data_IF_855661261395
#
_entry.id   IF_855661261395
#
_cell.length_a   1.000
_cell.length_b   1.000
_cell.length_c   1.000
_cell.angle_alpha   90.00
_cell.angle_beta   90.00
_cell.angle_gamma   90.00
#
_symmetry.space_group_name_H-M   'P 1'
#
loop_
_entity.id
_entity.type
_entity.pdbx_description
1 polymer ?
#
# COMPACT_ATOMS: atom_id res chain seq x y z
N UNK A 1 12.78 -6.94 -7.74
CA UNK A 1 12.12 -7.54 -5.91
C UNK A 1 12.12 -5.94 -5.68
N UNK A 2 11.09 -5.78 -4.92
CA UNK A 2 10.70 -4.35 -3.77
C UNK A 2 11.13 -4.88 -2.46
N UNK A 3 12.26 -3.65 -2.09
CA UNK A 3 13.14 -3.77 -1.06
C UNK A 3 12.30 -3.48 0.22
N UNK A 4 11.15 -2.61 0.32
CA UNK A 4 10.00 -2.68 1.21
C UNK A 4 9.54 -3.65 1.17
N UNK A 5 8.90 -4.51 0.44
CA UNK A 5 7.91 -5.56 0.51
C UNK A 5 8.67 -6.84 1.16
N UNK A 6 10.18 -6.99 0.87
CA UNK A 6 11.23 -8.05 1.59
C UNK A 6 11.35 -7.90 2.53
N UNK A 7 11.52 -6.35 3.55
CA UNK A 7 11.61 -6.23 4.67
C UNK A 7 10.35 -6.47 5.43
N UNK A 8 8.77 -5.82 5.20
CA UNK A 8 7.89 -6.47 5.66
C UNK A 8 8.04 -8.06 5.82
N UNK A 9 7.79 -8.81 5.21
CA UNK A 9 8.02 -10.09 4.78
C UNK A 9 8.99 -10.69 6.11
N UNK A 10 10.40 -10.19 6.36
CA UNK A 10 11.40 -10.81 7.42
C UNK A 10 10.87 -10.35 8.72
N UNK A 11 10.07 -9.21 9.00
CA UNK A 11 9.67 -9.03 10.33
C UNK A 11 8.12 -9.34 10.15
N UNK A 12 7.01 -9.61 9.56
CA UNK A 12 5.70 -9.62 9.82
C UNK A 12 5.52 -11.02 9.53
N UNK A 13 6.00 -11.66 8.66
CA UNK A 13 5.43 -13.54 8.75
C UNK A 13 4.99 -14.16 9.18
N UNK A 14 4.82 -13.81 10.58
CA UNK A 14 3.67 -14.92 11.44
C UNK A 14 2.87 -13.74 12.39
N UNK A 15 2.67 -12.49 11.06
CA UNK A 15 1.19 -12.03 12.18
C UNK A 15 0.10 -12.58 11.34
N UNK A 16 -0.73 -12.06 12.00
CA UNK A 16 -2.29 -12.80 11.45
C UNK A 16 -3.04 -11.81 10.23
N UNK A 17 -2.34 -10.66 10.25
CA UNK A 17 -2.84 -9.15 9.48
C UNK A 17 -2.01 -7.90 9.22
N UNK A 18 -1.70 -7.50 8.22
CA UNK A 18 -0.71 -6.46 8.20
C UNK A 18 -1.66 -5.32 7.65
N UNK A 19 -1.46 -3.89 8.60
CA UNK A 19 -1.77 -3.21 8.22
C UNK A 19 -1.18 -1.86 7.58
N UNK A 20 -0.97 -1.68 6.13
CA UNK A 20 0.03 -0.92 5.73
C UNK A 20 -0.87 0.58 4.95
N UNK A 21 -0.27 1.80 5.12
CA UNK A 21 -1.02 3.09 4.51
C UNK A 21 -0.87 2.59 2.68
N UNK A 22 -2.11 3.49 2.68
CA UNK A 22 -2.89 3.16 1.32
C UNK A 22 -1.96 4.51 0.27
N UNK A 23 -1.12 4.56 -0.25
CA UNK A 23 -0.45 5.88 -1.06
C UNK A 23 -2.19 6.87 -1.73
N UNK A 24 -1.43 7.96 -1.62
CA UNK A 24 -2.90 9.01 -2.97
C UNK A 24 -2.77 8.11 -4.08
N UNK A 25 -3.68 7.96 -4.64
CA UNK A 25 -3.36 7.41 -6.46
C UNK A 25 -2.95 9.06 -6.94
N UNK A 26 -2.29 8.98 -7.92
CA UNK A 26 -1.35 9.90 -8.94
C UNK A 26 -2.47 10.96 -9.17
N UNK A 27 -2.14 12.00 -9.37
CA UNK A 27 -2.95 13.17 -9.69
C UNK A 27 -3.11 13.44 -11.43
N UNK A 28 -4.29 12.88 -12.10
CA UNK A 28 -4.41 13.21 -13.10
C UNK A 28 -4.83 14.11 -13.76
N UNK A 29 -3.75 15.00 -14.84
CA UNK A 29 -3.91 16.40 -15.30
C UNK A 29 -4.23 15.65 -16.45
N UNK A 30 -4.42 14.74 -17.62
CA UNK A 30 -4.99 14.61 -18.90
C UNK A 30 -5.61 13.32 -18.53
N UNK A 31 -6.95 12.79 -19.31
CA UNK A 31 -7.60 11.64 -19.44
C UNK A 31 -7.06 10.65 -20.40
N UNK A 32 -5.96 11.10 -21.10
CA UNK A 32 -5.05 9.71 -22.35
C UNK A 32 -4.44 9.05 -21.58
N UNK A 33 -3.38 9.70 -20.60
CA UNK A 33 -3.03 9.06 -20.06
C UNK A 33 -2.91 8.31 -18.57
N UNK A 34 -4.14 8.34 -18.09
CA UNK A 34 -4.95 8.15 -16.98
C UNK A 34 -4.87 6.78 -16.70
N UNK A 35 -5.38 6.16 -17.94
CA UNK A 35 -5.71 4.11 -17.59
C UNK A 35 -3.87 4.12 -17.53
N UNK A 36 -2.94 4.36 -17.96
CA UNK A 36 -1.62 3.85 -18.22
C UNK A 36 -0.83 3.91 -16.82
N UNK A 37 -1.24 5.11 -16.25
CA UNK A 37 -0.87 5.76 -14.64
C UNK A 37 -1.60 5.08 -13.76
N UNK A 38 -2.97 4.35 -13.81
CA UNK A 38 -3.48 3.98 -12.77
C UNK A 38 -2.98 2.43 -12.95
N UNK A 39 -3.09 2.04 -13.93
CA UNK A 39 -2.36 0.50 -14.37
C UNK A 39 -1.07 -0.08 -13.11
N UNK A 40 -0.30 1.22 -13.78
CA UNK A 40 1.17 1.38 -12.86
C UNK A 40 0.98 1.51 -11.31
N UNK A 41 -0.01 2.38 -11.07
CA UNK A 41 -0.54 2.40 -9.20
C UNK A 41 -0.85 1.10 -8.92
N UNK A 42 -1.59 0.44 -9.57
CA UNK A 42 -2.16 -0.97 -9.09
C UNK A 42 -0.83 -2.32 -9.40
N UNK A 43 0.08 -1.83 -9.95
CA UNK A 43 1.04 -2.75 -10.44
C UNK A 43 2.07 -2.27 -9.03
N UNK A 44 2.46 -1.38 -8.36
CA UNK A 44 3.57 -1.04 -7.33
C UNK A 44 1.98 -1.78 -6.09
N UNK A 45 1.28 -1.36 -6.21
CA UNK A 45 0.68 -1.53 -4.49
C UNK A 45 0.64 -3.36 -4.35
N UNK A 46 -0.09 -3.93 -6.03
CA UNK A 46 0.66 -5.57 -6.14
C UNK A 46 2.07 -5.94 -5.47
N UNK A 47 3.19 -5.30 -6.09
CA UNK A 47 4.61 -5.22 -5.49
C UNK A 47 4.71 -5.12 -4.57
N UNK A 48 3.63 -4.51 -3.88
CA UNK A 48 4.58 -4.01 -2.03
C UNK A 48 3.26 -5.19 -1.73
N UNK A 49 2.50 -6.10 -1.73
CA UNK A 49 1.54 -6.61 -1.05
C UNK A 49 2.00 -8.28 -1.57
N UNK A 50 2.95 -8.04 -2.48
CA UNK A 50 2.93 -9.47 -2.97
C UNK A 50 3.73 -10.03 -1.83
N UNK A 51 3.12 -11.81 -1.43
CA UNK A 51 3.27 -12.77 -0.66
C UNK A 51 3.62 -12.40 0.97
N UNK A 52 2.63 -10.59 1.06
CA UNK A 52 2.49 -10.43 2.43
C UNK A 52 1.39 -11.49 3.40
N UNK A 53 1.25 -11.56 4.72
CA UNK A 53 -0.23 -12.29 5.48
C UNK A 53 -0.82 -11.04 5.04
N UNK A 54 -1.95 -11.70 5.32
CA UNK A 54 -3.45 -10.91 4.69
C UNK A 54 -2.99 -9.33 5.51
N UNK A 55 -3.27 -8.35 4.40
CA UNK A 55 -2.95 -7.00 4.02
C UNK A 55 -4.39 -6.38 4.19
N UNK A 56 -4.23 -4.94 5.00
CA UNK A 56 -5.38 -3.88 4.69
C UNK A 56 -4.49 -2.97 4.36
N UNK A 57 -4.89 -2.48 3.60
CA UNK A 57 -4.25 -0.98 2.59
C UNK A 57 -5.71 0.12 3.21
N UNK A 58 -4.51 0.82 4.03
CA UNK A 58 -5.34 2.39 4.42
C UNK A 58 -5.17 3.39 4.05
N UNK A 59 -6.54 4.05 3.84
CA UNK A 59 -6.29 6.03 3.89
C UNK A 59 -6.36 6.38 4.22
N UNK A 60 -6.20 7.18 5.47
CA UNK A 60 -6.64 7.77 6.38
C UNK A 60 -7.49 9.46 5.58
N UNK A 61 -8.84 9.87 6.09
CA UNK A 61 -8.99 11.32 5.46
C UNK A 61 -8.65 12.29 6.89
N UNK A 62 -8.25 11.98 8.13
CA UNK A 62 -7.58 12.60 8.92
C UNK A 62 -6.77 11.91 9.27
N UNK A 63 -5.79 12.41 10.50
CA UNK A 63 -4.94 12.22 11.59
C UNK A 63 -5.77 11.88 12.95
N UNK A 64 -5.84 10.55 13.11
CA UNK A 64 -6.16 9.79 14.28
C UNK A 64 -5.57 9.74 15.14
N UNK A 65 -4.72 10.44 16.27
CA UNK A 65 -3.81 9.95 16.58
C UNK A 65 -5.07 9.22 18.02
N UNK A 66 -5.16 7.90 17.82
CA UNK A 66 -5.64 6.94 18.86
C UNK A 66 -4.75 7.02 20.13
N UNK A 67 -5.04 7.76 20.97
CA UNK A 67 -4.35 7.60 22.50
C UNK A 67 -5.15 6.73 23.40
N UNK A 68 -5.20 5.37 22.81
CA UNK A 68 -5.13 4.30 23.60
C UNK A 68 -4.53 3.78 24.74
N UNK A 69 -4.82 4.21 26.40
CA UNK A 69 -4.07 4.63 27.50
C UNK A 69 -4.07 2.75 27.66
#
# INVERSE_FOLDING_TARGET
MNLVNQLIQEHCKNTTATFIYLPAPPALESSEEEELVYLQYLHLLTKLTFDLPPTILVHGVSAVTSTTL
#
